data_IF_602146102224
#
_entry.id   IF_602146102224
#
_cell.length_a   1.000
_cell.length_b   1.000
_cell.length_c   1.000
_cell.angle_alpha   90.00
_cell.angle_beta   90.00
_cell.angle_gamma   90.00
#
_symmetry.space_group_name_H-M   'P 1'
#
loop_
_entity.id
_entity.type
_entity.pdbx_description
1 polymer ?
#
# COMPACT_ATOMS: atom_id res chain seq x y z
N UNK A 1 -8.22 4.90 -40.43
CA UNK A 1 -9.04 5.67 -39.64
C UNK A 1 -10.09 4.50 -38.57
N UNK A 2 -9.64 4.72 -37.76
CA UNK A 2 -10.51 3.34 -36.63
C UNK A 2 -10.58 3.87 -35.25
N UNK A 3 -11.29 3.94 -34.28
CA UNK A 3 -12.06 4.42 -32.81
C UNK A 3 -10.71 4.42 -31.38
N UNK A 4 -10.82 5.32 -31.02
CA UNK A 4 -9.99 5.33 -29.72
C UNK A 4 -11.18 4.73 -28.76
N UNK A 5 -10.71 3.53 -28.54
CA UNK A 5 -11.68 2.90 -27.17
C UNK A 5 -11.43 3.03 -25.62
N UNK A 6 -11.62 4.33 -25.50
CA UNK A 6 -11.58 4.61 -24.08
C UNK A 6 -12.48 3.70 -22.96
N UNK A 7 -11.98 2.26 -22.38
CA UNK A 7 -12.14 1.71 -21.44
C UNK A 7 -12.39 1.88 -20.21
N UNK A 8 -13.00 2.88 -19.81
CA UNK A 8 -13.73 2.89 -18.49
C UNK A 8 -13.94 1.31 -18.10
N UNK A 9 -13.37 1.15 -17.40
CA UNK A 9 -13.27 -0.21 -16.21
C UNK A 9 -14.05 0.34 -15.20
N UNK A 10 -15.54 0.66 -15.47
CA UNK A 10 -16.66 0.85 -14.15
C UNK A 10 -16.40 -0.63 -13.61
N UNK A 11 -15.00 -0.50 -12.02
CA UNK A 11 -15.57 -1.31 -11.18
C UNK A 11 -16.81 -1.01 -10.02
N UNK A 12 -18.04 -1.70 -10.68
CA UNK A 12 -19.13 -1.51 -10.18
C UNK A 12 -18.93 -2.44 -8.43
N UNK A 13 -18.68 -2.09 -7.77
CA UNK A 13 -19.04 -1.96 -5.96
C UNK A 13 -20.32 -2.57 -6.19
N UNK A 14 -20.97 -3.46 -5.77
CA UNK A 14 -22.13 -4.43 -5.85
C UNK A 14 -21.81 -4.58 -4.24
N UNK A 15 -22.55 -3.19 -3.10
CA UNK A 15 -23.57 -3.72 -2.10
C UNK A 15 -22.40 -4.55 -0.34
N UNK A 16 -22.13 -3.71 0.01
CA UNK A 16 -21.81 -3.93 1.20
C UNK A 16 -20.90 -2.52 1.89
N UNK A 17 -21.75 -1.53 2.30
CA UNK A 17 -21.21 -0.68 3.20
C UNK A 17 -19.73 -1.14 3.77
N UNK A 18 -18.80 -1.19 3.01
CA UNK A 18 -17.17 -1.56 3.74
C UNK A 18 -16.34 -0.64 3.27
N UNK A 19 -15.78 -0.06 4.19
CA UNK A 19 -14.56 0.73 3.60
C UNK A 19 -13.80 0.22 2.42
N UNK A 20 -12.89 0.66 1.35
CA UNK A 20 -12.31 0.82 0.94
C UNK A 20 -10.47 -0.06 1.37
N UNK A 21 -10.05 -1.23 0.90
CA UNK A 21 -9.20 -1.84 1.99
C UNK A 21 -8.28 -1.03 1.83
N UNK A 22 -7.00 -1.07 2.78
CA UNK A 22 -6.11 -0.43 3.17
C UNK A 22 -4.68 -0.27 2.78
N UNK A 23 -4.67 -1.67 2.77
CA UNK A 23 -2.73 -2.58 2.31
C UNK A 23 -2.77 -3.72 1.12
N UNK A 24 -1.87 -3.07 0.02
CA UNK A 24 -1.76 -4.31 -0.60
C UNK A 24 -0.28 -3.89 -1.25
N UNK A 25 0.02 -4.97 -1.97
CA UNK A 25 1.20 -5.33 -2.71
C UNK A 25 0.80 -4.47 -4.04
N UNK A 26 1.13 -3.16 -4.22
CA UNK A 26 1.17 -2.48 -5.43
C UNK A 26 2.16 -2.52 -6.69
N UNK A 27 1.60 -2.58 -7.98
CA UNK A 27 2.69 -2.59 -9.11
C UNK A 27 2.03 -1.79 -9.62
N UNK A 28 3.07 -1.36 -10.87
CA UNK A 28 3.08 -0.60 -11.70
C UNK A 28 2.55 -1.31 -12.83
N UNK A 29 1.76 -0.66 -13.64
CA UNK A 29 1.17 -1.15 -15.26
C UNK A 29 2.39 -1.66 -15.67
N UNK A 30 3.44 -2.52 -15.63
CA UNK A 30 3.73 -3.49 -16.76
C UNK A 30 2.75 -4.19 -17.42
N UNK A 31 3.29 -4.24 -18.80
CA UNK A 31 2.61 -4.96 -19.85
C UNK A 31 2.92 -6.36 -19.33
N UNK A 32 1.91 -7.54 -18.92
CA UNK A 32 2.36 -8.68 -18.88
C UNK A 32 2.41 -9.56 -17.51
N UNK A 33 2.95 -8.87 -16.73
CA UNK A 33 2.51 -9.78 -15.06
C UNK A 33 1.21 -10.25 -14.99
N UNK A 34 0.23 -9.76 -15.45
CA UNK A 34 -1.58 -9.95 -14.53
C UNK A 34 -2.41 -9.54 -15.77
N UNK A 35 -2.11 -10.47 -16.95
CA UNK A 35 -3.04 -10.58 -17.78
C UNK A 35 -4.56 -10.70 -17.30
N UNK A 36 -5.63 -10.62 -18.76
CA UNK A 36 -7.06 -10.59 -18.47
C UNK A 36 -7.53 -11.72 -18.04
N UNK A 37 -8.35 -11.62 -17.05
CA UNK A 37 -9.18 -13.09 -16.55
C UNK A 37 -9.10 -14.49 -17.25
N UNK A 38 -8.95 -14.31 -18.58
CA UNK A 38 -9.18 -15.20 -19.60
C UNK A 38 -8.10 -15.88 -20.03
N UNK A 39 -6.65 -15.21 -19.75
CA UNK A 39 -5.11 -14.96 -19.83
C UNK A 39 -4.32 -15.85 -18.71
N UNK A 40 -5.35 -17.00 -17.91
CA UNK A 40 -4.80 -16.96 -16.53
C UNK A 40 -3.85 -18.43 -17.56
N UNK A 41 -2.97 -18.49 -17.73
CA UNK A 41 -1.87 -20.06 -18.05
C UNK A 41 -1.13 -19.83 -17.75
N UNK A 42 -0.18 -18.85 -17.21
CA UNK A 42 1.57 -18.42 -16.88
C UNK A 42 1.80 -18.34 -16.16
N UNK A 43 1.13 -18.60 -14.82
CA UNK A 43 1.71 -18.53 -13.42
C UNK A 43 3.21 -18.05 -14.15
N UNK A 44 3.69 -17.31 -13.26
CA UNK A 44 5.97 -17.22 -13.20
C UNK A 44 5.87 -18.35 -12.33
N UNK A 45 6.31 -19.08 -12.69
CA UNK A 45 7.16 -20.41 -11.33
C UNK A 45 8.30 -19.47 -10.72
N UNK A 46 8.85 -18.71 -11.33
CA UNK A 46 10.20 -18.33 -11.01
C UNK A 46 10.38 -16.61 -11.56
N UNK A 47 11.59 -15.58 -11.29
CA UNK A 47 12.03 -14.56 -11.32
C UNK A 47 13.04 -14.51 -12.12
N UNK A 48 13.69 -15.35 -11.70
CA UNK A 48 15.22 -15.66 -11.88
C UNK A 48 16.13 -14.95 -11.65
N UNK A 49 15.92 -14.64 -10.04
CA UNK A 49 16.88 -13.92 -9.31
C UNK A 49 16.67 -12.05 -9.76
N UNK A 50 15.63 -12.04 -10.78
CA UNK A 50 15.25 -10.45 -10.98
C UNK A 50 14.96 -9.18 -9.70
N UNK A 51 15.72 -8.34 -9.68
CA UNK A 51 16.41 -7.36 -8.54
C UNK A 51 14.68 -6.33 -8.55
N UNK A 52 14.09 -6.11 -7.75
CA UNK A 52 13.04 -5.28 -7.70
C UNK A 52 13.13 -3.96 -6.92
N UNK A 53 12.80 -3.07 -7.19
CA UNK A 53 12.71 -1.93 -6.55
C UNK A 53 10.99 -1.65 -5.59
N UNK A 54 11.57 -1.35 -4.15
CA UNK A 54 10.40 -1.43 -3.55
C UNK A 54 10.03 0.41 -2.68
N UNK A 55 9.79 0.92 -2.84
CA UNK A 55 9.23 1.99 -2.36
C UNK A 55 8.20 1.74 -0.50
N UNK A 56 8.60 2.00 -0.08
CA UNK A 56 8.29 1.96 1.26
C UNK A 56 8.17 2.89 2.15
N UNK A 57 7.71 3.12 3.21
CA UNK A 57 7.89 4.40 4.47
C UNK A 57 7.56 3.46 5.78
N UNK A 58 8.11 4.31 7.09
CA UNK A 58 7.99 3.48 8.08
C UNK A 58 6.71 3.70 8.36
N UNK A 59 5.79 2.86 8.99
CA UNK A 59 4.44 2.86 9.39
C UNK A 59 4.79 1.53 10.55
N UNK A 60 4.80 1.37 11.82
CA UNK A 60 4.46 0.17 12.50
C UNK A 60 3.48 0.05 13.13
N UNK A 61 2.59 -1.78 13.18
CA UNK A 61 3.24 -2.59 13.25
C UNK A 61 3.69 -2.79 11.39
N UNK A 62 3.07 -2.35 10.43
CA UNK A 62 2.92 -2.97 9.06
C UNK A 62 4.44 -3.27 8.20
N UNK A 63 5.35 -2.17 8.15
CA UNK A 63 6.52 -1.61 7.74
C UNK A 63 7.94 -0.85 8.83
N UNK A 64 8.44 -1.97 9.10
CA UNK A 64 9.87 -1.16 9.52
C UNK A 64 10.76 -1.22 9.31
N UNK A 65 12.11 0.14 9.12
CA UNK A 65 13.12 -0.18 8.42
C UNK A 65 14.24 0.88 9.14
N UNK A 66 15.40 0.74 8.90
CA UNK A 66 16.46 1.40 8.83
C UNK A 66 17.22 1.88 8.50
N UNK A 67 17.54 3.78 8.42
CA UNK A 67 18.10 4.37 7.44
C UNK A 67 19.64 4.06 7.43
N UNK A 68 20.01 3.15 5.72
CA UNK A 68 21.13 3.07 5.44
C UNK A 68 21.98 3.82 4.79
N UNK A 69 21.87 4.53 3.96
CA UNK A 69 22.47 5.12 2.65
C UNK A 69 21.79 6.52 2.43
N UNK A 70 22.63 7.40 2.25
CA UNK A 70 22.38 9.08 1.60
C UNK A 70 21.76 8.63 0.54
N UNK A 71 20.58 9.73 -0.02
CA UNK A 71 19.98 9.84 -0.86
C UNK A 71 21.08 10.21 -2.53
N UNK A 72 20.70 9.30 -3.77
CA UNK A 72 21.42 9.70 -4.44
C UNK A 72 20.07 9.46 -6.49
N UNK A 73 20.63 10.53 -6.76
CA UNK A 73 20.49 10.59 -8.05
C UNK A 73 18.68 11.14 -8.23
N UNK A 74 18.75 11.51 -7.21
CA UNK A 74 16.72 12.30 -7.21
C UNK A 74 15.91 11.13 -6.69
N UNK A 75 16.58 10.38 -6.30
CA UNK A 75 15.88 8.80 -5.42
C UNK A 75 16.03 9.05 -4.22
N UNK A 76 14.64 8.41 -2.87
CA UNK A 76 15.54 8.60 -2.06
C UNK A 76 16.13 7.04 -1.04
N UNK A 77 16.11 7.82 0.13
CA UNK A 77 17.72 6.90 0.60
C UNK A 77 17.25 5.46 0.60
N UNK A 78 18.62 4.66 0.61
CA UNK A 78 18.11 3.17 0.94
C UNK A 78 18.29 2.80 2.20
N UNK A 79 17.08 2.14 2.53
CA UNK A 79 16.64 1.77 3.91
C UNK A 79 16.56 0.25 4.10
N UNK A 80 17.15 -0.36 4.81
CA UNK A 80 17.03 -2.10 5.69
C UNK A 80 15.55 -1.99 6.37
N UNK A 81 15.38 -3.31 5.53
CA UNK A 81 13.67 -3.64 6.45
C UNK A 81 13.98 -4.24 7.58
N UNK A 82 13.33 -3.83 8.47
CA UNK A 82 13.26 -4.75 10.37
C UNK A 82 12.13 -5.75 10.09
N UNK A 83 12.43 -6.81 11.00
CA UNK A 83 10.74 -7.19 11.09
C UNK A 83 9.36 -6.60 11.19
N UNK A 84 8.70 -6.54 10.61
CA UNK A 84 7.91 -6.71 10.54
C UNK A 84 6.42 -7.28 9.64
N UNK A 85 5.47 -7.11 9.75
CA UNK A 85 4.53 -8.19 8.74
C UNK A 85 4.75 -7.56 7.20
N UNK A 86 5.13 -6.75 6.59
CA UNK A 86 5.49 -6.52 5.33
C UNK A 86 6.76 -7.33 5.27
N UNK A 87 7.79 -7.04 6.03
CA UNK A 87 8.86 -7.81 5.53
C UNK A 87 8.78 -8.95 5.86
N UNK A 88 8.70 -9.53 6.74
CA UNK A 88 8.10 -11.03 6.70
C UNK A 88 7.47 -11.72 5.27
N UNK A 89 6.17 -10.94 5.09
CA UNK A 89 5.69 -11.22 3.58
C UNK A 89 6.43 -11.20 2.31
N UNK A 90 7.46 -9.76 2.38
CA UNK A 90 7.65 -9.81 0.98
C UNK A 90 9.39 -10.78 1.12
N UNK A 91 9.85 -11.22 2.35
CA UNK A 91 10.47 -12.10 2.19
C UNK A 91 10.44 -13.46 1.96
N UNK A 92 9.33 -13.96 2.28
CA UNK A 92 8.52 -15.32 2.01
C UNK A 92 7.82 -15.74 0.70
N UNK A 93 7.37 -14.09 -0.65
CA UNK A 93 7.49 -13.78 -1.55
C UNK A 93 8.59 -14.22 -2.45
N UNK A 94 9.41 -13.33 -2.20
CA UNK A 94 10.82 -12.95 -2.69
C UNK A 94 11.15 -14.67 -2.64
N UNK A 95 11.92 -15.42 -1.95
CA UNK A 95 11.76 -16.62 -1.51
C UNK A 95 11.22 -17.82 -2.15
N UNK A 96 9.75 -17.42 -2.54
CA UNK A 96 9.36 -18.56 -3.54
C UNK A 96 8.89 -18.40 -4.87
N UNK A 97 9.03 -16.86 -5.41
CA UNK A 97 9.50 -16.89 -6.95
C UNK A 97 10.72 -16.65 -7.04
N UNK A 98 11.42 -16.51 -6.29
CA UNK A 98 13.35 -16.35 -6.37
C UNK A 98 13.36 -15.15 -6.82
N UNK A 99 13.22 -14.29 -6.72
CA UNK A 99 13.72 -12.76 -6.66
C UNK A 99 14.33 -12.04 -5.55
N UNK A 100 15.10 -10.39 -5.76
CA UNK A 100 16.37 -10.06 -4.88
C UNK A 100 15.29 -8.81 -5.02
N UNK A 101 15.55 -7.90 -3.61
CA UNK A 101 14.95 -6.43 -3.95
C UNK A 101 15.66 -5.48 -3.16
N UNK A 102 15.57 -3.99 -3.29
CA UNK A 102 16.11 -2.97 -2.64
C UNK A 102 14.79 -2.10 -2.36
N UNK A 103 14.80 -1.60 -1.13
CA UNK A 103 14.15 -0.96 -0.36
C UNK A 103 14.60 0.63 -0.31
N UNK A 104 13.65 1.29 -0.46
CA UNK A 104 13.85 2.63 -0.24
C UNK A 104 12.83 3.54 -0.28
N UNK A 105 13.46 4.97 1.18
CA UNK A 105 12.31 6.20 1.12
C UNK A 105 11.63 6.54 -0.01
N UNK A 106 10.21 6.61 -0.08
CA UNK A 106 9.71 8.28 -0.89
C UNK A 106 10.77 9.26 -0.73
N UNK A 107 11.27 10.53 -2.09
CA UNK A 107 12.04 11.20 -1.67
C UNK A 107 11.25 12.50 -0.66
N UNK A 108 10.14 12.76 -0.58
CA UNK A 108 9.66 13.65 0.14
C UNK A 108 8.49 12.98 1.47
N UNK A 109 8.81 11.86 1.92
CA UNK A 109 8.78 10.80 3.11
C UNK A 109 6.62 10.47 3.11
N UNK A 110 6.38 10.74 2.07
CA UNK A 110 4.55 10.92 1.88
C UNK A 110 4.34 9.46 1.10
N UNK A 111 2.95 9.44 1.46
CA UNK A 111 1.96 8.06 0.91
C UNK A 111 1.51 8.61 -0.44
N UNK A 112 1.39 9.83 -0.71
CA UNK A 112 0.95 10.67 -2.16
C UNK A 112 0.19 11.05 -2.13
N UNK A 113 0.40 12.80 -2.15
CA UNK A 113 -0.96 13.66 -3.09
C UNK A 113 -1.10 13.70 -4.23
N UNK A 114 -2.55 13.79 -5.35
CA UNK A 114 -2.86 14.12 -6.43
C UNK A 114 -2.47 15.65 -6.15
N UNK A 115 -2.04 15.64 -7.38
CA UNK A 115 -1.56 17.38 -7.90
C UNK A 115 -2.85 17.70 -8.78
N UNK A 116 -3.01 19.02 -9.09
CA UNK A 116 -4.30 19.02 -10.14
C UNK A 116 -3.80 18.46 -11.40
N UNK A 117 -2.80 18.45 -11.72
CA UNK A 117 -2.70 18.27 -13.04
C UNK A 117 -2.59 16.37 -13.06
N UNK A 118 -2.93 15.64 -11.86
CA UNK A 118 -3.15 14.34 -12.21
C UNK A 118 -1.70 13.45 -11.88
N UNK A 119 -0.72 14.58 -11.10
CA UNK A 119 0.61 13.98 -10.91
C UNK A 119 0.85 14.09 -9.46
N UNK A 120 1.34 12.43 -9.43
CA UNK A 120 0.80 12.45 -7.69
C UNK A 120 2.63 12.39 -7.11
N UNK A 121 2.75 12.62 -6.12
CA UNK A 121 3.66 12.86 -4.71
C UNK A 121 4.02 11.60 -4.07
N UNK A 122 4.83 10.94 -3.23
CA UNK A 122 4.96 10.26 -2.23
C UNK A 122 5.38 8.72 -2.91
N UNK A 123 4.91 7.89 -2.16
CA UNK A 123 5.14 6.18 -2.99
C UNK A 123 4.03 6.14 -4.50
N UNK A 124 2.83 6.60 -4.23
CA UNK A 124 2.39 6.50 -5.47
C UNK A 124 2.91 7.60 -6.84
N UNK A 125 3.45 8.30 -6.65
CA UNK A 125 3.95 9.01 -7.53
C UNK A 125 5.29 8.57 -7.94
N UNK A 126 6.10 8.27 -7.04
CA UNK A 126 7.30 7.36 -7.12
C UNK A 126 6.70 5.66 -8.26
N UNK A 127 6.12 5.82 -7.70
CA UNK A 127 5.12 4.36 -8.70
C UNK A 127 4.59 4.65 -9.74
N UNK A 128 4.13 5.87 -9.91
CA UNK A 128 3.51 6.36 -11.43
C UNK A 128 4.43 6.90 -12.44
N UNK A 129 5.98 7.20 -11.96
CA UNK A 129 6.96 7.89 -12.71
C UNK A 129 8.25 6.40 -12.69
N UNK A 130 7.57 5.32 -12.42
CA UNK A 130 8.52 4.27 -12.65
C UNK A 130 9.58 4.02 -11.94
N UNK A 131 10.31 4.97 -11.12
CA UNK A 131 11.47 5.00 -9.59
C UNK A 131 11.36 3.88 -8.76
N UNK A 132 10.37 3.24 -8.89
CA UNK A 132 10.10 1.88 -8.07
C UNK A 132 9.03 0.99 -8.66
N UNK A 133 9.30 -0.20 -8.30
CA UNK A 133 8.33 -1.32 -9.03
C UNK A 133 7.41 -1.99 -8.04
N UNK A 134 7.32 -1.61 -6.94
CA UNK A 134 6.77 -2.64 -6.15
C UNK A 134 6.18 -1.20 -4.50
N UNK A 135 5.18 -1.52 -4.03
CA UNK A 135 5.29 -0.88 -2.63
C UNK A 135 4.32 -1.88 -1.68
N UNK A 136 4.83 -2.13 -0.35
CA UNK A 136 4.07 -3.32 0.09
C UNK A 136 2.50 -3.14 0.96
N UNK A 137 2.45 -1.65 1.42
CA UNK A 137 1.84 -0.60 1.92
C UNK A 137 0.91 0.24 1.01
N UNK A 138 -0.16 0.46 0.94
CA UNK A 138 -0.82 1.61 -0.02
C UNK A 138 -2.38 1.15 -0.01
N UNK A 139 -3.30 2.82 0.68
CA UNK A 139 -4.72 2.33 0.91
C UNK A 139 -5.04 2.57 -1.06
N UNK A 140 -6.20 1.60 -1.45
CA UNK A 140 -6.59 1.96 -2.52
C UNK A 140 -8.09 2.91 -2.04
N UNK A 141 -7.74 3.75 -3.00
CA UNK A 141 -8.45 5.00 -3.73
C UNK A 141 -8.57 5.21 -4.96
N UNK A 142 -10.28 5.34 -5.00
CA UNK A 142 -10.37 5.30 -6.58
C UNK A 142 -9.81 6.51 -7.62
N UNK A 143 -9.02 7.50 -7.10
CA UNK A 143 -8.00 8.47 -7.65
C UNK A 143 -6.74 7.11 -8.12
N UNK A 144 -5.65 6.72 -7.15
CA UNK A 144 -5.17 6.45 -7.10
C UNK A 144 -5.41 5.07 -8.15
N UNK A 145 -6.24 4.11 -8.50
CA UNK A 145 -6.08 2.97 -9.55
C UNK A 145 -6.60 3.58 -10.69
N UNK A 146 -6.06 4.68 -10.83
CA UNK A 146 -6.29 5.38 -12.68
C UNK A 146 -4.99 5.04 -12.59
N UNK A 147 -3.97 5.26 -11.99
CA UNK A 147 -2.61 5.69 -12.30
C UNK A 147 -1.66 4.79 -11.89
N UNK A 148 -1.80 3.32 -10.71
CA UNK A 148 -1.30 2.21 -10.74
C UNK A 148 -1.92 1.48 -10.09
N UNK A 149 -1.54 -0.13 -10.37
CA UNK A 149 -2.26 -1.51 -10.16
C UNK A 149 -2.09 -1.96 -9.06
N UNK A 150 -3.32 -2.42 -8.45
CA UNK A 150 -3.40 -2.98 -7.11
C UNK A 150 -3.62 -4.56 -7.14
N UNK A 151 -2.95 -5.35 -6.35
CA UNK A 151 -2.99 -7.13 -6.41
C UNK A 151 -4.46 -7.00 -5.24
N UNK A 152 -4.31 -8.27 -4.86
CA UNK A 152 -5.58 -8.72 -3.81
C UNK A 152 -4.95 -8.31 -2.45
N UNK A 153 -6.09 -7.25 -1.85
CA UNK A 153 -5.90 -7.22 -0.43
C UNK A 153 -5.42 -7.76 0.38
N UNK A 154 -4.82 -7.87 1.50
CA UNK A 154 -4.25 -8.73 2.62
C UNK A 154 -5.07 -8.61 3.46
N UNK A 155 -4.63 -7.36 4.03
CA UNK A 155 -5.43 -6.36 5.28
C UNK A 155 -6.70 -5.53 4.89
N UNK A 156 -7.97 -5.61 6.13
CA UNK A 156 -9.17 -4.85 5.64
C UNK A 156 -8.78 -4.09 7.26
N UNK A 157 -8.04 -2.74 6.88
CA UNK A 157 -8.04 -1.65 7.98
C UNK A 157 -9.64 -1.09 8.06
N UNK A 158 -10.32 -1.04 9.19
CA UNK A 158 -11.21 0.18 9.00
C UNK A 158 -11.18 1.76 9.75
N UNK A 159 -12.00 2.54 9.51
CA UNK A 159 -11.89 3.48 10.44
C UNK A 159 -12.58 3.66 11.50
N UNK A 160 -11.81 3.87 12.66
CA UNK A 160 -12.51 3.78 14.20
C UNK A 160 -12.20 5.04 15.20
N UNK A 161 -13.35 5.80 15.86
CA UNK A 161 -13.02 6.51 16.17
C UNK A 161 -12.37 6.26 17.79
N UNK A 162 -11.29 6.74 17.93
CA UNK A 162 -10.07 6.51 18.82
C UNK A 162 -10.80 7.97 20.19
N UNK A 163 -10.70 7.41 21.35
CA UNK A 163 -11.12 8.24 22.81
C UNK A 163 -10.33 8.02 23.37
N UNK A 164 -9.90 8.52 24.21
CA UNK A 164 -9.26 8.32 25.77
C UNK A 164 -10.39 7.68 26.69
N UNK A 165 -9.47 6.80 26.96
CA UNK A 165 -10.60 6.12 28.43
C UNK A 165 -11.05 6.97 29.79
N UNK A 166 -12.30 7.24 29.76
CA UNK A 166 -12.68 8.00 30.77
C UNK A 166 -12.02 8.25 32.21
N UNK A 167 -11.95 9.13 32.44
CA UNK A 167 -11.17 9.19 34.18
C UNK A 167 -12.48 8.43 34.87
N UNK A 168 -12.10 7.65 35.90
CA UNK A 168 -13.30 7.32 36.74
C UNK A 168 -14.00 8.60 37.50
N UNK A 169 -15.18 8.17 37.13
CA UNK A 169 -16.36 8.78 37.76
C UNK A 169 -15.85 9.06 39.76
N UNK A 170 -16.10 10.03 40.00
CA UNK A 170 -15.45 10.31 41.43
C UNK A 170 -16.60 8.98 42.43
N UNK A 171 -15.91 8.38 43.71
CA UNK A 171 -16.03 7.79 44.33
C UNK A 171 -17.50 7.74 44.85
N UNK A 172 -17.54 9.17 45.37
CA UNK A 172 -19.07 9.59 45.63
C UNK A 172 -20.51 9.27 45.09
N UNK A 173 -20.20 9.57 43.53
CA UNK A 173 -21.17 8.98 42.65
C UNK A 173 -21.64 7.49 43.14
N UNK A 174 -21.39 6.70 43.35
CA UNK A 174 -20.78 5.46 43.83
C UNK A 174 -22.34 5.23 44.43
N UNK A 175 -22.46 6.14 45.54
CA UNK A 175 -23.64 6.10 46.38
C UNK A 175 -24.99 6.77 45.70
N UNK A 176 -24.93 7.50 45.17
CA UNK A 176 -26.28 8.00 44.53
C UNK A 176 -26.60 7.19 43.99
N UNK A 177 -25.80 6.93 42.43
CA UNK A 177 -26.35 6.07 41.49
C UNK A 177 -27.33 5.04 41.53
N UNK A 178 -27.21 4.63 42.65
CA UNK A 178 -28.41 3.41 43.04
C UNK A 178 -30.00 4.06 42.88
N UNK A 179 -29.96 5.33 43.07
CA UNK A 179 -31.12 5.79 43.47
C UNK A 179 -31.12 6.96 42.16
N UNK A 180 -30.50 7.26 41.04
CA UNK A 180 -30.69 8.06 40.40
C UNK A 180 -31.96 8.03 39.33
N UNK A 181 -33.33 7.93 39.29
CA UNK A 181 -34.34 7.18 38.76
C UNK A 181 -33.95 8.07 36.96
#
# INVERSE_FOLDING_TARGET
MAPRLTISAMYQIKRGCGYPPTDVIVKLKTPGLFKNRSQRRDRPENYNGHRFRIVEKDYFPYSSWVKVGQPKGGLGPEVRLQDSLGTRMINTVATYLNFTYIVREPVDGQWGLESEAGKWTGIVGTLQREDADLSLDLTITPKSTQVIQFTKTYIDESVVLLSSKPRPLPEYLSLIRPFEC
#
